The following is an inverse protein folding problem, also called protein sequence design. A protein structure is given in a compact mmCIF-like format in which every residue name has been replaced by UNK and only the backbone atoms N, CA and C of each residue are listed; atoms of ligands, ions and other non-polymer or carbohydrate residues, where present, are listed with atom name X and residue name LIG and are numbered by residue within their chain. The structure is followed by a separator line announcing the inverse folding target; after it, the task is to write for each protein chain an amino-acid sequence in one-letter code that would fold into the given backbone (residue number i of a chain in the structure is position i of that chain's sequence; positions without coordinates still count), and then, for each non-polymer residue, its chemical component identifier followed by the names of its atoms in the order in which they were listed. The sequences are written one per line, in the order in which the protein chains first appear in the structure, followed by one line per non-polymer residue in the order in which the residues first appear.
data_IF_340631801400
#
_entry.id   IF_340631801400
#
_cell.length_a   1.000
_cell.length_b   1.000
_cell.length_c   1.000
_cell.angle_alpha   90.00
_cell.angle_beta   90.00
_cell.angle_gamma   90.00
#
_symmetry.space_group_name_H-M   'P 1'
#
loop_
_entity.id
_entity.type
_entity.pdbx_description
1 polymer ?
#
# COMPACT_ATOMS: atom_id res chain seq x y z
N UNK A 1 -23.32 11.46 -7.88
CA UNK A 1 -22.84 13.23 -7.46
C UNK A 1 -23.35 12.63 -5.83
N UNK A 2 -22.75 13.05 -4.85
CA UNK A 2 -23.16 13.67 -3.55
C UNK A 2 -23.55 14.47 -2.74
N UNK A 3 -24.33 15.04 -1.62
CA UNK A 3 -24.58 16.47 -1.54
C UNK A 3 -24.09 15.82 -0.40
N UNK A 4 -23.07 16.88 0.86
CA UNK A 4 -22.46 16.88 1.95
C UNK A 4 -22.26 18.64 2.34
N UNK A 5 -22.58 18.29 3.62
CA UNK A 5 -22.05 19.93 4.44
C UNK A 5 -20.51 19.90 4.34
N UNK A 6 -20.63 20.70 3.11
CA UNK A 6 -19.28 21.31 3.00
C UNK A 6 -19.30 22.74 2.17
N UNK A 7 -18.31 23.34 2.36
CA UNK A 7 -17.96 24.64 1.64
C UNK A 7 -17.85 24.96 0.21
N UNK A 8 -16.78 23.79 -0.38
CA UNK A 8 -16.32 23.67 -1.59
C UNK A 8 -16.71 22.63 -2.23
N UNK A 9 -16.67 22.44 -3.43
CA UNK A 9 -16.80 20.81 -4.16
C UNK A 9 -15.31 20.06 -4.35
N UNK A 10 -15.59 19.02 -4.34
CA UNK A 10 -14.63 18.29 -4.36
C UNK A 10 -14.91 16.53 -5.51
N UNK A 11 -13.88 16.26 -6.20
CA UNK A 11 -13.37 15.10 -6.86
C UNK A 11 -12.83 14.05 -6.05
N UNK A 12 -12.78 12.90 -6.25
CA UNK A 12 -12.03 11.85 -5.60
C UNK A 12 -12.59 11.09 -6.83
N UNK A 13 -11.44 10.51 -7.39
CA UNK A 13 -11.24 9.24 -8.27
C UNK A 13 -10.04 8.25 -7.57
N UNK A 14 -11.33 7.33 -6.97
CA UNK A 14 -11.03 5.98 -6.11
C UNK A 14 -9.57 4.99 -7.36
N UNK A 15 -8.88 4.06 -6.39
CA UNK A 15 -8.59 3.03 -7.33
C UNK A 15 -9.45 2.93 -8.65
N UNK A 16 -10.39 1.82 -8.06
CA UNK A 16 -11.32 1.11 -8.86
C UNK A 16 -11.74 2.10 -9.77
N UNK A 17 -11.34 2.91 -10.78
CA UNK A 17 -12.02 3.59 -11.55
C UNK A 17 -13.19 4.59 -11.22
N UNK A 18 -13.44 4.41 -9.68
CA UNK A 18 -15.25 5.16 -9.38
C UNK A 18 -14.70 6.93 -9.31
N UNK A 19 -15.44 7.38 -10.01
CA UNK A 19 -15.40 8.87 -9.64
C UNK A 19 -16.40 9.55 -8.71
N UNK A 20 -16.38 10.15 -7.97
CA UNK A 20 -17.04 10.59 -6.82
C UNK A 20 -16.88 12.22 -6.80
N UNK A 21 -18.23 12.58 -6.87
CA UNK A 21 -18.05 14.41 -6.49
C UNK A 21 -19.17 14.45 -5.35
N UNK A 22 -18.51 15.30 -4.47
CA UNK A 22 -19.06 15.29 -3.29
C UNK A 22 -19.05 17.23 -3.22
N UNK A 23 -20.66 17.46 -3.54
CA UNK A 23 -21.30 19.07 -3.68
C UNK A 23 -21.55 20.02 -2.23
N UNK A 24 -21.53 20.69 -2.15
CA UNK A 24 -22.56 21.26 -0.92
C UNK A 24 -24.08 21.04 -1.04
N UNK A 25 -24.33 21.50 -0.16
CA UNK A 25 -26.44 21.27 -0.42
C UNK A 25 -26.49 22.21 -1.13
N UNK A 26 -26.47 22.99 -1.32
CA UNK A 26 -26.84 25.00 -1.70
C UNK A 26 -26.33 24.76 -3.62
N UNK A 27 -25.73 24.03 -3.74
CA UNK A 27 -24.62 23.96 -4.97
C UNK A 27 -25.69 23.08 -6.30
N UNK A 28 -25.77 23.99 -7.31
CA UNK A 28 -26.76 23.77 -8.42
C UNK A 28 -26.19 22.71 -9.18
N UNK A 29 -27.16 21.80 -9.95
CA UNK A 29 -26.58 20.80 -11.03
C UNK A 29 -25.63 21.42 -11.81
N UNK A 30 -25.94 21.98 -12.47
CA UNK A 30 -25.15 23.31 -13.44
C UNK A 30 -23.68 23.85 -13.02
N UNK A 31 -23.67 23.66 -12.07
CA UNK A 31 -22.45 24.63 -11.35
C UNK A 31 -21.85 22.91 -10.87
N UNK A 32 -22.29 22.24 -10.56
CA UNK A 32 -21.80 20.71 -10.38
C UNK A 32 -21.02 19.76 -11.71
N UNK A 33 -21.60 20.15 -12.80
CA UNK A 33 -21.41 19.73 -14.02
C UNK A 33 -19.91 20.71 -14.20
N UNK A 34 -20.62 22.24 -14.50
CA UNK A 34 -18.88 22.95 -14.94
C UNK A 34 -17.92 22.34 -14.14
N UNK A 35 -18.09 22.69 -12.81
CA UNK A 35 -16.75 22.11 -11.90
C UNK A 35 -16.37 20.84 -12.62
N UNK A 36 -16.96 19.18 -12.66
CA UNK A 36 -16.53 18.38 -13.56
C UNK A 36 -15.71 18.45 -14.67
N UNK A 37 -16.14 18.99 -15.49
CA UNK A 37 -15.56 19.35 -16.73
C UNK A 37 -14.65 20.51 -16.87
N UNK A 38 -14.43 21.09 -15.85
CA UNK A 38 -13.33 21.80 -16.19
C UNK A 38 -12.12 21.17 -15.17
N UNK A 39 -12.60 19.87 -14.52
CA UNK A 39 -11.40 18.89 -13.99
C UNK A 39 -11.49 17.80 -14.81
N UNK A 40 -12.20 17.44 -16.25
CA UNK A 40 -12.24 16.53 -17.26
C UNK A 40 -10.14 15.93 -17.03
N UNK A 41 -9.98 16.94 -17.69
CA UNK A 41 -8.17 15.89 -18.11
C UNK A 41 -7.52 15.94 -16.67
N UNK A 42 -7.65 16.55 -15.57
CA UNK A 42 -7.15 15.85 -14.36
C UNK A 42 -7.69 14.10 -13.83
N UNK A 43 -9.08 14.49 -13.91
CA UNK A 43 -10.13 13.11 -13.86
C UNK A 43 -9.51 12.21 -14.92
N UNK A 44 -8.58 12.48 -16.08
CA UNK A 44 -8.56 11.03 -17.11
C UNK A 44 -7.18 10.87 -16.67
N UNK A 45 -6.52 11.62 -16.46
CA UNK A 45 -5.02 11.20 -16.19
C UNK A 45 -5.02 10.76 -14.62
N UNK A 46 -5.88 11.09 -13.78
CA UNK A 46 -6.27 9.98 -12.29
C UNK A 46 -6.86 8.50 -13.09
N UNK A 47 -7.65 8.20 -13.54
CA UNK A 47 -8.28 6.89 -14.35
C UNK A 47 -7.03 6.40 -14.81
N UNK A 48 -6.58 7.07 -16.27
CA UNK A 48 -5.14 6.41 -16.64
C UNK A 48 -4.13 5.83 -15.48
N UNK A 49 -3.77 6.96 -14.87
CA UNK A 49 -3.11 6.76 -13.73
C UNK A 49 -3.40 5.31 -12.80
N UNK A 50 -4.13 5.22 -12.79
CA UNK A 50 -5.19 4.07 -11.74
C UNK A 50 -6.03 2.63 -12.89
N UNK A 51 -5.62 3.15 -14.29
CA UNK A 51 -5.81 1.78 -14.41
C UNK A 51 -4.20 1.23 -14.99
N UNK A 52 -3.01 1.83 -15.12
CA UNK A 52 -1.59 1.66 -15.29
C UNK A 52 -1.34 1.12 -13.85
N UNK A 53 -1.94 1.10 -12.49
CA UNK A 53 -1.62 1.12 -11.73
C UNK A 53 -1.62 -0.91 -11.58
N UNK A 54 -0.78 -1.68 -11.19
CA UNK A 54 -0.28 -2.50 -10.81
C UNK A 54 -0.91 -2.80 -9.85
N UNK A 55 -1.29 -2.27 -8.78
CA UNK A 55 -1.02 -2.01 -7.32
C UNK A 55 -3.26 -1.64 -6.87
N UNK A 56 -3.48 -2.46 -5.75
CA UNK A 56 -3.42 -3.68 -5.24
C UNK A 56 -3.62 -4.77 -6.48
N UNK A 57 -3.14 -6.10 -6.40
CA UNK A 57 -3.40 -7.05 -7.55
C UNK A 57 -4.68 -7.42 -6.62
N UNK A 58 -5.34 -8.11 -8.10
CA UNK A 58 -6.97 -8.70 -7.86
C UNK A 58 -6.84 -10.12 -6.57
N UNK A 59 -7.80 -9.32 -6.36
CA UNK A 59 -7.85 -10.94 -5.15
C UNK A 59 -9.01 -12.16 -5.96
N UNK A 60 -8.74 -12.30 -6.74
CA UNK A 60 -9.63 -13.51 -7.41
C UNK A 60 -8.59 -14.71 -7.53
N UNK A 61 -9.58 -15.73 -6.79
CA UNK A 61 -9.05 -17.68 -7.15
C UNK A 61 -8.11 -17.53 -8.56
N UNK A 62 -6.66 -17.79 -8.70
CA UNK A 62 -5.42 -18.04 -9.52
C UNK A 62 -4.84 -17.01 -10.00
N UNK A 63 -5.05 -16.22 -8.90
CA UNK A 63 -4.45 -14.90 -9.20
C UNK A 63 -3.16 -15.37 -8.72
N UNK A 64 -1.58 -14.80 -9.65
CA UNK A 64 -0.34 -14.95 -9.03
C UNK A 64 0.19 -13.74 -8.71
N UNK A 65 0.61 -13.52 -7.19
CA UNK A 65 1.85 -12.34 -7.00
C UNK A 65 2.71 -13.07 -5.78
N UNK A 66 3.79 -11.98 -5.65
CA UNK A 66 4.51 -11.90 -4.69
C UNK A 66 4.02 -11.78 -3.15
N UNK A 67 4.44 -12.34 -2.12
CA UNK A 67 4.63 -11.66 -0.59
C UNK A 67 6.66 -12.25 -0.41
N UNK A 68 6.69 -10.79 0.10
CA UNK A 68 8.22 -10.72 0.89
C UNK A 68 9.24 -11.65 -0.37
N UNK A 69 8.94 -11.14 -1.99
CA UNK A 69 10.14 -11.36 -2.83
C UNK A 69 9.45 -13.44 -3.22
N UNK A 70 8.78 -14.02 -2.62
CA UNK A 70 7.85 -15.33 -3.16
C UNK A 70 6.69 -15.45 -3.63
N UNK A 71 7.12 -16.11 -4.60
CA UNK A 71 5.55 -16.13 -5.51
C UNK A 71 4.67 -16.97 -4.75
N UNK A 72 3.46 -16.11 -5.24
CA UNK A 72 1.90 -17.40 -4.58
C UNK A 72 1.28 -16.74 -5.70
N UNK A 73 0.20 -18.16 -5.76
CA UNK A 73 -0.92 -18.43 -6.22
C UNK A 73 -2.20 -18.39 -4.85
N UNK A 74 -3.12 -17.60 -5.60
CA UNK A 74 -3.95 -17.33 -4.48
C UNK A 74 -5.22 -18.05 -5.23
N UNK A 75 -6.15 -18.44 -4.04
CA UNK A 75 -7.16 -19.65 -4.22
C UNK A 75 -8.20 -18.94 -2.81
N UNK A 76 -9.39 -18.94 -3.16
CA UNK A 76 -10.56 -18.83 -1.88
C UNK A 76 -11.19 -20.36 -2.13
N UNK A 77 -12.15 -20.41 -0.66
CA UNK A 77 -12.59 -21.61 -0.24
C UNK A 77 -13.58 -21.16 0.74
N UNK A 78 -14.80 -21.97 0.97
CA UNK A 78 -15.48 -21.99 2.22
C UNK A 78 -15.80 -23.24 2.32
N UNK A 79 -15.50 -24.01 3.57
CA UNK A 79 -15.66 -25.15 4.14
C UNK A 79 -15.03 -24.91 5.83
N UNK A 80 -14.85 -25.83 6.36
CA UNK A 80 -14.48 -26.45 8.04
C UNK A 80 -12.66 -26.39 8.04
N UNK A 81 -12.00 -26.96 7.17
CA UNK A 81 -10.20 -27.17 7.29
C UNK A 81 -9.70 -25.62 7.35
N UNK A 82 -8.78 -25.69 7.82
CA UNK A 82 -8.12 -24.38 7.59
C UNK A 82 -7.26 -25.35 6.16
N UNK A 83 -6.99 -24.78 5.40
CA UNK A 83 -6.04 -25.33 4.29
C UNK A 83 -4.57 -24.35 4.40
N UNK A 84 -3.85 -25.17 5.05
CA UNK A 84 -1.80 -24.66 5.07
C UNK A 84 -1.61 -24.43 3.66
N UNK A 85 -0.65 -23.22 3.65
CA UNK A 85 -0.18 -22.92 2.53
C UNK A 85 0.97 -23.82 1.68
N UNK A 86 0.72 -24.66 1.21
CA UNK A 86 1.77 -25.85 0.37
C UNK A 86 2.18 -25.03 -0.59
N UNK A 87 3.88 -24.51 -0.29
CA UNK A 87 5.04 -23.94 -0.80
C UNK A 87 4.66 -22.89 -1.46
N UNK A 88 3.87 -23.03 -2.71
CA UNK A 88 3.92 -21.65 -3.84
C UNK A 88 1.92 -21.01 -3.27
N UNK A 89 1.33 -21.63 -2.41
CA UNK A 89 0.09 -21.66 -2.89
C UNK A 89 -0.49 -20.77 -1.55
N UNK A 90 -1.52 -19.86 -1.45
CA UNK A 90 -2.16 -19.09 -0.44
C UNK A 90 -3.90 -19.77 -0.46
N UNK A 91 -4.42 -20.42 0.36
CA UNK A 91 -5.64 -20.98 0.67
C UNK A 91 -5.99 -20.08 1.46
N UNK A 92 -7.07 -19.25 1.36
CA UNK A 92 -7.93 -18.86 2.20
C UNK A 92 -9.14 -18.92 2.17
N UNK A 93 -9.66 -19.46 3.49
CA UNK A 93 -10.60 -18.93 3.69
C UNK A 93 -12.24 -17.88 4.00
N UNK A 94 -12.90 -18.00 3.33
CA UNK A 94 -13.73 -16.91 3.06
C UNK A 94 -15.19 -17.46 3.67
N UNK A 95 -15.73 -16.38 4.87
CA UNK A 95 -16.99 -16.94 5.37
C UNK A 95 -18.08 -16.64 4.19
N UNK A 96 -18.89 -17.45 4.67
CA UNK A 96 -19.78 -17.65 3.75
C UNK A 96 -21.07 -16.05 3.68
N UNK A 97 -21.21 -15.19 2.73
CA UNK A 97 -21.27 -13.72 2.93
C UNK A 97 -22.38 -13.55 2.00
N UNK A 98 -22.82 -12.72 1.58
CA UNK A 98 -23.61 -12.23 0.66
C UNK A 98 -23.11 -11.62 -0.56
N UNK A 99 -23.08 -11.61 -1.64
CA UNK A 99 -22.30 -11.47 -2.66
C UNK A 99 -21.64 -9.83 -2.86
N UNK A 100 -22.53 -9.02 -2.40
CA UNK A 100 -21.77 -7.01 -2.29
C UNK A 100 -20.56 -7.53 -1.44
N UNK A 101 -20.73 -8.59 0.04
CA UNK A 101 -19.85 -8.72 0.91
C UNK A 101 -18.61 -9.36 0.77
N UNK A 102 -18.30 -10.18 -0.12
CA UNK A 102 -17.81 -11.53 -0.86
C UNK A 102 -16.15 -10.86 -0.54
N UNK A 103 -16.43 -9.88 -2.20
CA UNK A 103 -15.44 -9.05 -2.33
C UNK A 103 -14.27 -8.57 -1.59
N UNK A 104 -14.98 -7.43 -0.41
CA UNK A 104 -14.26 -6.59 0.64
C UNK A 104 -13.52 -7.85 1.37
N UNK A 105 -14.69 -8.82 1.82
CA UNK A 105 -13.95 -10.33 2.90
C UNK A 105 -13.13 -10.68 2.63
N UNK A 106 -12.92 -11.21 0.96
CA UNK A 106 -11.70 -11.74 0.28
C UNK A 106 -10.92 -10.49 0.21
N UNK A 107 -10.49 -9.50 0.04
CA UNK A 107 -9.53 -8.82 0.22
C UNK A 107 -8.97 -8.51 1.59
N UNK A 108 -9.89 -8.14 2.31
CA UNK A 108 -9.53 -8.49 4.12
C UNK A 108 -8.84 -9.54 4.47
N UNK A 109 -9.19 -10.65 4.17
CA UNK A 109 -8.75 -12.26 4.65
C UNK A 109 -7.28 -11.68 3.79
N UNK A 110 -7.35 -11.96 2.27
CA UNK A 110 -6.19 -12.14 1.57
C UNK A 110 -4.82 -10.85 2.28
N UNK A 111 -4.96 -9.90 2.92
CA UNK A 111 -4.16 -8.77 3.44
C UNK A 111 -3.96 -9.57 4.83
N UNK A 112 -4.71 -9.97 5.77
CA UNK A 112 -4.40 -10.83 6.86
C UNK A 112 -3.44 -11.64 6.50
N UNK A 113 -3.69 -12.74 5.32
CA UNK A 113 -2.59 -13.92 5.65
C UNK A 113 -1.45 -13.20 4.69
N UNK A 114 -1.10 -12.31 3.99
CA UNK A 114 0.02 -11.21 3.45
C UNK A 114 0.66 -10.64 4.78
N UNK A 115 -0.03 -10.29 5.84
CA UNK A 115 0.83 -9.46 6.86
C UNK A 115 1.23 -10.50 7.27
N UNK A 116 1.07 -11.54 7.94
CA UNK A 116 1.45 -12.63 8.59
C UNK A 116 2.68 -13.53 8.20
N UNK A 117 2.39 -13.28 6.58
CA UNK A 117 3.75 -13.95 5.97
C UNK A 117 4.50 -12.89 5.97
N UNK A 118 4.36 -11.60 5.83
CA UNK A 118 5.56 -10.77 5.80
C UNK A 118 6.25 -10.51 6.97
N UNK A 119 5.24 -10.39 8.16
CA UNK A 119 5.89 -9.94 9.04
C UNK A 119 7.61 -10.14 9.85
N UNK A 120 7.08 -12.03 9.91
CA UNK A 120 8.70 -12.27 10.32
C UNK A 120 9.92 -12.13 9.01
N UNK A 121 9.29 -11.71 7.73
CA UNK A 121 10.63 -11.77 6.85
C UNK A 121 10.78 -10.06 7.08
N UNK A 122 10.10 -9.19 7.14
CA UNK A 122 10.34 -7.72 7.69
C UNK A 122 10.93 -7.85 8.98
N UNK A 123 11.18 -7.87 9.53
CA UNK A 123 11.58 -8.08 10.97
C UNK A 123 12.82 -9.21 10.84
N UNK A 124 13.32 -10.12 10.20
CA UNK A 124 14.74 -10.61 9.86
C UNK A 124 15.50 -9.56 9.16
N UNK A 125 14.78 -9.14 7.75
CA UNK A 125 15.33 -8.33 7.25
C UNK A 125 15.77 -6.72 7.68
N UNK A 126 15.13 -6.19 8.50
CA UNK A 126 15.49 -4.95 9.28
C UNK A 126 15.91 -5.31 10.56
N UNK A 127 16.82 -6.31 11.01
CA UNK A 127 17.63 -6.57 11.82
C UNK A 127 18.95 -7.15 10.86
N UNK A 128 18.85 -7.61 9.90
CA UNK A 128 19.75 -7.66 8.91
C UNK A 128 20.58 -6.25 8.60
N UNK A 129 19.33 -5.46 8.10
CA UNK A 129 20.00 -4.04 7.59
C UNK A 129 20.55 -3.14 8.74
N UNK A 130 19.64 -2.97 9.79
CA UNK A 130 19.96 -2.76 10.97
C UNK A 130 21.31 -2.60 11.53
N UNK A 131 21.99 -3.79 12.15
CA UNK A 131 22.94 -4.45 12.19
C UNK A 131 24.55 -4.53 11.00
N UNK A 132 24.03 -4.43 9.99
CA UNK A 132 25.04 -3.66 9.41
C UNK A 132 25.63 -2.47 9.43
N UNK A 133 24.43 -1.64 9.39
CA UNK A 133 24.10 0.03 9.60
C UNK A 133 25.41 0.41 11.04
N UNK A 134 24.52 -0.87 12.05
CA UNK A 134 24.59 -0.12 13.21
C UNK A 134 23.78 0.94 13.67
N UNK A 135 22.26 0.71 13.16
CA UNK A 135 21.16 1.24 13.47
C UNK A 135 20.41 0.55 14.46
N UNK A 136 19.73 1.34 16.04
CA UNK A 136 19.29 0.98 16.86
C UNK A 136 17.69 0.89 16.63
N UNK A 137 16.58 -0.19 16.72
CA UNK A 137 15.10 0.03 16.31
C UNK A 137 14.47 -0.29 17.98
N UNK A 138 13.48 -0.27 17.94
CA UNK A 138 12.61 -0.40 19.21
C UNK A 138 11.71 -2.21 18.74
N UNK A 139 11.25 -1.76 17.80
CA UNK A 139 10.19 -2.78 17.29
C UNK A 139 9.82 -2.71 15.97
N UNK A 140 9.74 -3.67 15.18
CA UNK A 140 8.80 -4.09 13.41
C UNK A 140 7.31 -4.11 13.78
N UNK A 141 6.97 -4.21 13.35
CA UNK A 141 5.02 -4.48 13.01
C UNK A 141 4.80 -4.18 11.52
N UNK A 142 3.44 -4.82 11.48
CA UNK A 142 2.42 -4.68 9.86
C UNK A 142 1.72 -4.36 9.91
N UNK A 143 1.35 -2.58 9.32
CA UNK A 143 0.08 -2.36 9.50
C UNK A 143 -1.14 -2.27 8.08
N UNK A 144 -1.98 -1.67 8.18
CA UNK A 144 -3.05 -1.92 7.10
C UNK A 144 -3.28 -0.41 6.26
N UNK A 145 -1.94 0.47 6.67
CA UNK A 145 -2.20 1.84 5.96
C UNK A 145 -1.98 2.36 4.32
N UNK A 146 -2.82 2.41 3.97
CA UNK A 146 -2.99 3.39 2.54
C UNK A 146 -2.37 4.01 1.92
N UNK A 147 -1.92 4.86 2.93
CA UNK A 147 -0.86 6.12 2.47
C UNK A 147 0.08 6.39 2.52
N UNK A 148 1.22 5.36 3.30
CA UNK A 148 2.16 5.43 3.34
C UNK A 148 2.61 3.75 3.51
N UNK A 149 3.77 3.74 2.67
CA UNK A 149 4.53 2.29 2.96
C UNK A 149 5.17 1.56 4.45
N UNK A 150 5.95 2.79 5.18
CA UNK A 150 6.70 2.34 6.19
C UNK A 150 6.01 3.85 7.34
N UNK A 151 6.38 3.89 8.13
CA UNK A 151 6.52 4.94 9.46
C UNK A 151 7.85 4.50 10.73
N UNK A 152 8.38 5.59 11.10
CA UNK A 152 9.16 5.46 12.00
C UNK A 152 8.93 6.11 13.08
N UNK A 153 8.23 5.76 14.15
CA UNK A 153 8.08 6.56 15.54
C UNK A 153 8.93 7.24 15.97
N UNK A 154 8.25 8.30 16.93
CA UNK A 154 9.52 9.25 17.60
C UNK A 154 10.25 8.15 18.85
N UNK A 155 9.97 6.98 18.90
CA UNK A 155 10.37 6.31 19.83
C UNK A 155 11.57 4.88 19.12
N UNK A 156 11.52 4.88 17.83
CA UNK A 156 12.19 4.12 17.16
C UNK A 156 11.40 2.77 16.54
N UNK A 157 9.81 3.16 16.89
CA UNK A 157 9.47 1.64 16.76
C UNK A 157 8.83 1.88 15.24
N UNK A 158 9.11 0.68 14.44
CA UNK A 158 8.55 0.78 12.92
C UNK A 158 7.60 0.32 12.50
N UNK A 159 6.58 0.72 11.75
CA UNK A 159 5.45 0.21 11.40
C UNK A 159 5.69 -0.23 9.43
N UNK A 160 5.60 -1.32 9.12
CA UNK A 160 5.11 -1.20 7.76
C UNK A 160 3.84 -1.69 7.63
N UNK A 161 3.50 -1.15 6.30
CA UNK A 161 2.44 -1.49 5.54
C UNK A 161 2.58 -2.97 5.04
N UNK A 162 1.18 -3.58 5.02
CA UNK A 162 1.23 -4.88 4.27
C UNK A 162 1.36 -4.49 2.73
N UNK A 163 0.88 -3.82 2.25
CA UNK A 163 1.42 -3.11 0.82
C UNK A 163 2.88 -3.35 0.31
N UNK A 164 3.89 -3.57 1.28
CA UNK A 164 4.84 -3.41 1.52
C UNK A 164 5.29 -4.78 0.95
N UNK A 165 4.95 -5.58 1.62
CA UNK A 165 4.97 -6.94 1.12
C UNK A 165 4.79 -7.77 0.08
N UNK A 166 4.05 -6.90 -1.02
CA UNK A 166 3.67 -7.42 -2.10
C UNK A 166 4.56 -6.63 -3.54
N UNK A 167 5.46 -5.85 -3.09
CA UNK A 167 6.11 -5.63 -4.37
C UNK A 167 7.50 -6.27 -3.97
N UNK A 168 8.16 -5.89 -5.22
CA UNK A 168 9.66 -6.21 -5.50
C UNK A 168 10.92 -6.30 -4.67
N UNK A 169 11.74 -7.21 -3.95
CA UNK A 169 12.30 -7.03 -2.77
C UNK A 169 13.60 -6.01 -2.61
N UNK A 170 13.48 -5.09 -3.90
CA UNK A 170 14.73 -4.45 -3.93
C UNK A 170 13.87 -2.95 -3.33
N UNK A 171 12.38 -3.15 -3.74
CA UNK A 171 11.40 -2.28 -2.87
C UNK A 171 11.15 -1.97 -1.22
N UNK A 172 11.40 -2.82 -1.32
CA UNK A 172 11.10 -3.28 0.09
C UNK A 172 12.34 -2.89 1.20
N UNK A 173 13.54 -3.55 0.48
CA UNK A 173 14.71 -3.41 1.06
C UNK A 173 15.06 -1.40 0.99
N UNK A 174 14.49 -1.04 0.34
CA UNK A 174 14.40 0.60 0.24
C UNK A 174 13.67 1.24 1.13
N UNK A 175 12.69 0.72 1.59
CA UNK A 175 11.50 1.46 2.48
C UNK A 175 12.26 0.87 3.89
N UNK A 176 12.61 -0.52 4.15
CA UNK A 176 13.16 -0.88 5.68
C UNK A 176 14.74 0.40 5.55
N UNK A 177 15.01 0.76 5.15
CA UNK A 177 16.32 1.10 4.78
C UNK A 177 15.78 2.70 5.05
N UNK A 178 14.81 3.30 4.23
CA UNK A 178 14.22 4.74 4.33
C UNK A 178 13.76 4.71 6.36
N UNK A 179 13.28 3.85 6.91
CA UNK A 179 12.27 3.84 8.13
C UNK A 179 13.48 3.92 9.23
N UNK A 180 14.71 2.78 8.65
CA UNK A 180 15.61 2.55 9.87
C UNK A 180 16.41 3.85 9.64
N UNK A 181 16.80 4.82 8.92
CA UNK A 181 17.36 5.73 8.70
C UNK A 181 16.91 7.12 9.51
N UNK A 182 15.08 7.08 9.76
CA UNK A 182 14.83 7.41 10.71
C UNK A 182 15.07 7.60 12.29
N UNK A 183 15.21 6.57 12.37
CA UNK A 183 15.62 5.82 13.69
C UNK A 183 17.09 6.98 14.18
N UNK A 184 17.85 7.63 13.32
CA UNK A 184 18.58 8.46 13.39
C UNK A 184 18.43 10.05 13.22
N UNK A 185 17.53 9.97 11.59
CA UNK A 185 17.26 11.79 10.94
C UNK A 185 15.65 11.61 10.94
N UNK A 186 15.39 12.45 11.65
CA UNK A 186 13.66 12.19 11.72
C UNK A 186 13.17 13.18 10.71
N UNK A 187 13.98 14.01 10.10
CA UNK A 187 13.11 14.84 9.09
C UNK A 187 13.56 14.54 7.58
N UNK A 188 13.33 14.45 6.06
CA UNK A 188 14.07 13.86 5.24
C UNK A 188 15.13 15.49 4.46
N UNK A 189 15.68 15.96 5.66
CA UNK A 189 16.83 16.60 5.26
C UNK A 189 18.10 16.18 4.39
N UNK A 190 19.02 17.20 4.19
CA UNK A 190 20.53 16.71 3.90
C UNK A 190 21.14 15.47 4.75
N UNK A 191 21.02 15.83 5.69
CA UNK A 191 21.79 14.32 6.36
C UNK A 191 20.91 13.24 6.56
N UNK A 192 19.78 12.88 6.12
CA UNK A 192 18.66 11.66 6.16
C UNK A 192 19.38 11.54 4.25
N UNK A 193 19.02 12.25 3.86
CA UNK A 193 19.39 11.62 2.25
C UNK A 193 20.63 11.35 1.80
N UNK A 194 21.99 11.66 2.80
CA UNK A 194 23.20 11.54 2.93
C UNK A 194 23.59 10.11 3.40
N UNK A 195 22.76 9.74 4.20
CA UNK A 195 22.84 8.37 4.79
C UNK A 195 22.44 7.18 4.64
N UNK A 196 20.68 7.28 3.50
CA UNK A 196 20.30 6.57 2.70
C UNK A 196 20.92 6.79 1.11
N UNK A 197 21.89 7.57 0.59
CA UNK A 197 22.31 7.30 -0.60
C UNK A 197 23.54 6.54 -0.48
N UNK A 198 24.93 6.70 0.60
CA UNK A 198 25.29 5.71 1.60
C UNK A 198 25.30 4.48 1.24
N UNK A 199 24.40 3.84 2.45
CA UNK A 199 24.14 2.80 2.33
C UNK A 199 23.41 2.19 0.83
N UNK A 200 22.82 2.19 0.02
CA UNK A 200 21.82 1.94 -0.87
C UNK A 200 22.00 3.41 -2.25
N UNK A 201 23.35 3.58 -3.00
CA UNK A 201 23.25 4.30 -3.82
C UNK A 201 22.30 4.88 -4.85
N UNK A 202 21.79 3.88 -5.20
CA UNK A 202 20.49 3.92 -6.21
C UNK A 202 18.97 3.79 -5.79
N UNK A 203 18.80 4.85 -4.04
CA UNK A 203 17.60 5.19 -3.41
C UNK A 203 17.02 5.65 -4.34
N UNK A 204 17.46 6.69 -5.28
CA UNK A 204 16.72 7.86 -5.83
C UNK A 204 16.07 6.61 -6.73
N UNK A 205 16.65 6.00 -7.99
CA UNK A 205 15.83 5.25 -8.71
C UNK A 205 14.94 4.46 -8.04
N UNK A 206 14.94 3.85 -6.86
CA UNK A 206 14.02 3.00 -6.02
C UNK A 206 13.13 3.74 -5.58
N UNK A 207 13.18 5.12 -5.32
CA UNK A 207 11.88 5.75 -4.93
C UNK A 207 11.04 6.74 -6.13
N UNK A 208 12.16 6.27 -7.05
CA UNK A 208 11.06 6.72 -8.58
C UNK A 208 10.17 5.37 -9.04
N UNK A 209 11.05 3.63 -8.84
CA UNK A 209 10.15 3.15 -9.01
C UNK A 209 8.80 2.69 -8.46
N UNK A 210 9.22 3.22 -7.04
CA UNK A 210 8.10 2.75 -5.65
C UNK A 210 6.90 3.73 -5.97
N UNK A 211 6.77 4.97 -6.95
CA UNK A 211 5.79 6.15 -7.28
C UNK A 211 5.31 5.15 -8.44
N UNK A 212 5.51 4.33 -9.03
CA UNK A 212 4.72 3.74 -9.98
C UNK A 212 3.85 2.59 -9.45
N UNK A 213 4.31 2.23 -8.20
CA UNK A 213 3.03 1.34 -7.68
C UNK A 213 2.16 1.40 -6.23
N UNK A 214 2.20 3.05 -6.11
CA UNK A 214 0.96 3.60 -5.40
C UNK A 214 1.05 4.98 -5.80
N UNK A 215 0.64 5.40 -6.54
CA UNK A 215 0.28 6.90 -6.54
C UNK A 215 -0.30 7.42 -5.81
N UNK A 216 -1.03 6.66 -4.58
CA UNK A 216 -1.36 7.58 -3.45
C UNK A 216 -0.86 7.03 -2.02
N UNK A 217 0.58 6.17 -2.06
CA UNK A 217 0.99 6.18 -1.19
C UNK A 217 2.69 6.95 -0.97
N UNK A 218 2.45 7.42 0.20
CA UNK A 218 3.69 8.38 -0.05
C UNK A 218 4.95 7.99 1.18
N UNK A 219 5.94 8.31 0.74
CA UNK A 219 7.44 8.55 2.07
C UNK A 219 7.58 9.85 1.77
#
# INVERSE_FOLDING_TARGET
MVRARRRSFCITVSQNGKVEVRVPYYASERAAREFVNSKSEWVEKCLKKNADSFFPPKTESGAEFFIAGRPYTLYFYSGRKPVLSDKNYLYIKIPAAREIAVEREKSKAFLKSAAEIFLPYAEKRTREIADFLGYEYKSVRVGYAKTRWGSCGGDNSIIYSVYLGLLPQELIDYVILHELTHTKVKNHGRDFWLLVCNAMPDAKEKREKLKKYAPFLSI
#
